data_IF_099241052879
#
_entry.id   IF_099241052879
#
_cell.length_a   1.000
_cell.length_b   1.000
_cell.length_c   1.000
_cell.angle_alpha   90.00
_cell.angle_beta   90.00
_cell.angle_gamma   90.00
#
_symmetry.space_group_name_H-M   'P 1'
#
loop_
_entity.id
_entity.type
_entity.pdbx_description
1 polymer ?
#
# COMPACT_ATOMS: atom_id res chain seq x y z
N UNK A 1 1.76 4.42 -9.48
CA UNK A 1 0.22 5.62 -10.38
C UNK A 1 1.00 6.92 -9.65
N UNK A 2 0.80 7.57 -11.07
CA UNK A 2 1.40 8.89 -10.69
C UNK A 2 -0.13 9.95 -11.64
N UNK A 3 -0.22 10.59 -10.79
CA UNK A 3 -1.58 11.73 -10.97
C UNK A 3 -1.15 12.02 -12.84
N UNK A 4 -0.10 12.88 -13.33
CA UNK A 4 0.38 13.34 -14.90
C UNK A 4 0.66 12.23 -15.36
N UNK A 5 0.94 10.71 -15.53
CA UNK A 5 1.42 9.73 -16.45
C UNK A 5 0.56 8.28 -15.95
N UNK A 6 -0.18 8.08 -14.92
CA UNK A 6 -1.07 6.96 -14.51
C UNK A 6 -0.29 6.04 -14.60
N UNK A 7 -1.06 4.49 -14.78
CA UNK A 7 0.27 3.24 -14.69
C UNK A 7 0.97 3.15 -15.36
N UNK A 8 2.40 3.04 -14.91
CA UNK A 8 3.46 2.81 -15.87
C UNK A 8 4.12 1.34 -15.28
N UNK A 9 4.20 -0.17 -15.74
CA UNK A 9 4.72 -1.00 -15.57
C UNK A 9 6.05 -1.18 -16.25
N UNK A 10 6.93 -1.49 -15.29
CA UNK A 10 7.98 -1.56 -16.06
C UNK A 10 8.62 -3.85 -16.46
N UNK A 11 7.94 -4.24 -17.41
CA UNK A 11 7.83 -5.63 -17.42
C UNK A 11 9.52 -6.00 -16.99
N UNK A 12 10.77 -5.38 -17.20
CA UNK A 12 11.69 -6.48 -16.19
C UNK A 12 11.72 -6.51 -14.74
N UNK A 13 10.80 -5.56 -13.80
CA UNK A 13 10.70 -5.73 -12.81
C UNK A 13 9.55 -6.91 -12.39
N UNK A 14 8.62 -7.49 -13.64
CA UNK A 14 7.71 -8.30 -13.15
C UNK A 14 8.49 -9.93 -13.39
N UNK A 15 8.25 -10.55 -12.07
CA UNK A 15 8.59 -11.65 -11.97
C UNK A 15 7.76 -13.02 -12.43
N UNK A 16 6.30 -12.83 -12.66
CA UNK A 16 4.98 -13.88 -12.78
C UNK A 16 4.05 -12.91 -13.02
N UNK A 17 2.78 -13.58 -13.55
CA UNK A 17 1.93 -13.60 -13.67
C UNK A 17 1.26 -12.61 -12.31
N UNK A 18 1.38 -13.36 -11.36
CA UNK A 18 0.71 -12.94 -10.28
C UNK A 18 1.25 -11.65 -9.36
N UNK A 19 2.38 -11.79 -10.04
CA UNK A 19 3.63 -10.36 -9.20
C UNK A 19 2.91 -9.33 -10.10
N UNK A 20 2.33 -9.35 -11.68
CA UNK A 20 1.97 -8.22 -12.50
C UNK A 20 0.10 -8.17 -12.08
N UNK A 21 -0.31 -9.11 -11.61
CA UNK A 21 -2.03 -8.80 -11.38
C UNK A 21 -1.51 -8.20 -9.60
N UNK A 22 -1.10 -8.41 -8.87
CA UNK A 22 -0.79 -7.52 -7.75
C UNK A 22 -0.27 -6.44 -7.80
N UNK A 23 0.54 -5.87 -8.00
CA UNK A 23 0.91 -4.61 -8.95
C UNK A 23 -0.17 -3.59 -9.06
N UNK A 24 -0.80 -4.29 -10.53
CA UNK A 24 -1.36 -3.34 -11.28
C UNK A 24 -2.42 -3.38 -10.42
N UNK A 25 -3.19 -4.35 -9.34
CA UNK A 25 -4.05 -3.88 -8.33
C UNK A 25 -3.77 -2.93 -7.26
N UNK A 26 -2.85 -2.91 -6.72
CA UNK A 26 -1.93 -2.26 -6.01
C UNK A 26 -2.07 -0.60 -6.74
N UNK A 27 -2.06 0.01 -7.64
CA UNK A 27 -1.56 1.06 -8.21
C UNK A 27 -3.31 1.13 -8.83
N UNK A 28 -3.93 0.64 -8.95
CA UNK A 28 -5.46 0.58 -9.27
C UNK A 28 -6.00 1.31 -8.59
N UNK A 29 -6.17 0.97 -6.76
CA UNK A 29 -6.11 1.42 -5.79
C UNK A 29 -5.60 3.01 -5.64
N UNK A 30 -4.22 3.26 -5.68
CA UNK A 30 -4.08 4.45 -5.89
C UNK A 30 -4.72 5.21 -6.80
N UNK A 31 -4.87 4.53 -7.94
CA UNK A 31 -5.67 5.61 -9.23
C UNK A 31 -7.24 5.94 -8.68
N UNK A 32 -7.72 5.28 -8.18
CA UNK A 32 -9.30 5.09 -7.21
C UNK A 32 -9.07 5.80 -6.16
N UNK A 33 -8.02 6.01 -5.00
CA UNK A 33 -7.96 7.52 -4.49
C UNK A 33 -7.75 8.55 -4.63
N UNK A 34 -7.23 8.60 -5.96
CA UNK A 34 -6.97 9.90 -6.38
C UNK A 34 -8.34 10.51 -7.20
N UNK A 35 -9.18 9.77 -7.36
CA UNK A 35 -10.43 9.75 -7.98
C UNK A 35 -11.26 10.26 -7.00
N UNK A 36 -11.30 9.67 -5.89
CA UNK A 36 -12.70 9.29 -5.20
C UNK A 36 -11.96 11.18 -3.58
N UNK A 37 -10.86 11.45 -3.91
CA UNK A 37 -10.66 11.82 -2.06
C UNK A 37 -9.38 13.20 -3.23
N UNK A 38 -9.78 14.03 -2.62
CA UNK A 38 -9.00 15.43 -2.84
C UNK A 38 -7.51 14.99 -2.54
N UNK A 39 -6.71 14.34 -2.78
CA UNK A 39 -5.09 13.19 -2.21
C UNK A 39 -4.29 14.65 -2.66
N UNK A 40 -3.10 14.48 -1.48
CA UNK A 40 -2.00 15.08 -1.23
C UNK A 40 -0.72 13.52 -1.23
N UNK A 41 -0.86 13.53 -2.46
CA UNK A 41 0.40 12.68 -3.16
C UNK A 41 1.45 13.00 -2.99
N UNK A 42 2.07 14.07 -2.98
CA UNK A 42 3.83 14.77 -2.55
C UNK A 42 3.79 14.51 -1.09
N UNK A 43 2.73 14.55 -0.13
CA UNK A 43 2.89 15.10 1.13
C UNK A 43 3.04 16.56 1.45
N UNK A 44 2.69 17.38 0.61
CA UNK A 44 3.08 18.73 0.72
C UNK A 44 2.30 19.60 1.86
N UNK A 45 1.09 18.84 2.27
CA UNK A 45 0.54 19.55 3.52
C UNK A 45 -0.01 18.43 4.51
N UNK A 46 0.35 16.83 3.79
CA UNK A 46 -0.21 16.11 4.92
C UNK A 46 0.02 14.45 4.14
N UNK A 47 0.95 14.03 5.44
CA UNK A 47 1.24 12.08 4.96
C UNK A 47 -0.28 11.72 5.18
N UNK A 48 -0.62 11.77 6.04
CA UNK A 48 -1.71 10.88 6.32
C UNK A 48 -2.59 10.83 4.87
N UNK A 49 -2.83 11.18 3.97
CA UNK A 49 -3.42 10.53 2.97
C UNK A 49 -2.43 9.58 2.34
N UNK A 50 -1.49 10.21 2.23
CA UNK A 50 -0.24 8.82 1.51
C UNK A 50 -0.40 7.44 2.18
N UNK A 51 -0.16 8.02 3.58
CA UNK A 51 -0.31 6.40 4.40
C UNK A 51 -1.50 6.08 4.31
N UNK A 52 -2.88 7.10 4.15
CA UNK A 52 -4.24 5.84 3.79
C UNK A 52 -3.94 4.65 2.69
N UNK A 53 -3.75 5.76 1.69
CA UNK A 53 -4.15 5.09 0.37
C UNK A 53 -2.43 4.00 -0.10
N UNK A 54 -1.97 4.10 0.75
CA UNK A 54 -0.82 2.90 0.67
C UNK A 54 -1.15 1.86 1.69
N UNK A 55 -1.64 1.92 2.51
CA UNK A 55 -2.75 0.86 3.46
C UNK A 55 -3.66 0.15 3.18
N UNK A 56 -4.96 1.31 2.51
CA UNK A 56 -5.55 0.23 0.93
C UNK A 56 -4.81 -0.71 0.13
N UNK A 57 -4.05 -0.24 -0.90
CA UNK A 57 -3.10 -0.15 -1.66
C UNK A 57 -2.67 -1.66 -1.26
N UNK A 58 -1.91 -1.97 -0.02
CA UNK A 58 -1.32 -2.98 0.36
C UNK A 58 -2.53 -4.18 0.75
N UNK A 59 -3.50 -3.67 1.64
CA UNK A 59 -4.43 -4.53 1.80
C UNK A 59 -5.18 -5.17 0.99
N UNK A 60 -5.36 -4.39 0.03
CA UNK A 60 -6.62 -4.75 -1.39
C UNK A 60 -5.88 -5.34 -2.55
N UNK A 61 -4.73 -5.29 -2.76
CA UNK A 61 -3.77 -5.45 -3.84
C UNK A 61 -3.19 -7.27 -3.53
N UNK A 62 -3.44 -7.93 -2.96
CA UNK A 62 -2.71 -9.04 -2.24
C UNK A 62 -1.51 -9.41 -2.43
N UNK A 63 -0.91 -7.99 -2.62
CA UNK A 63 1.03 -8.04 -2.11
C UNK A 63 1.22 -9.03 -0.69
N UNK A 64 -0.11 -8.72 0.57
CA UNK A 64 0.43 -8.94 1.74
C UNK A 64 -0.19 -10.15 1.43
N UNK A 65 -0.85 -11.49 0.44
CA UNK A 65 -0.77 -12.73 0.94
C UNK A 65 -0.20 -13.46 1.90
N UNK A 66 -0.61 -14.56 2.63
CA UNK A 66 0.36 -15.27 3.87
C UNK A 66 1.38 -16.19 2.76
N UNK A 67 1.09 -16.97 1.50
CA UNK A 67 1.83 -17.12 0.82
C UNK A 67 3.04 -16.87 0.09
N UNK A 68 2.72 -15.57 -0.15
CA UNK A 68 3.76 -14.99 -0.95
C UNK A 68 5.08 -14.44 0.26
N UNK A 69 4.26 -14.06 1.51
CA UNK A 69 4.77 -13.42 2.63
C UNK A 69 6.04 -14.52 3.13
N UNK A 70 5.11 -15.92 3.26
CA UNK A 70 6.22 -17.03 3.78
C UNK A 70 7.83 -18.09 2.28
N UNK A 71 6.90 -17.66 1.43
CA UNK A 71 7.53 -18.50 0.34
C UNK A 71 8.49 -18.08 -0.59
N UNK A 72 8.21 -16.41 -0.80
CA UNK A 72 9.19 -15.66 -1.30
C UNK A 72 9.70 -14.90 -0.64
N UNK A 73 9.31 -14.36 0.66
CA UNK A 73 9.71 -13.11 1.46
C UNK A 73 10.59 -13.87 3.04
N UNK A 74 10.26 -15.13 3.32
CA UNK A 74 10.84 -15.90 4.47
C UNK A 74 10.28 -16.03 5.54
N UNK A 75 8.90 -15.29 5.64
CA UNK A 75 7.88 -14.58 6.74
C UNK A 75 7.39 -15.53 7.12
N UNK A 76 7.69 -16.32 8.13
CA UNK A 76 7.19 -17.88 8.71
C UNK A 76 6.08 -17.77 9.83
N UNK A 77 5.97 -16.30 10.43
CA UNK A 77 4.97 -16.55 11.69
C UNK A 77 3.77 -16.32 11.29
N UNK A 78 2.94 -16.93 11.80
CA UNK A 78 1.16 -17.38 11.62
C UNK A 78 0.08 -16.18 11.83
N UNK A 79 0.94 -15.37 12.94
CA UNK A 79 -0.07 -14.72 13.63
C UNK A 79 -0.51 -13.01 13.45
N UNK A 80 -0.98 -12.49 12.63
CA UNK A 80 -1.53 -11.09 12.15
C UNK A 80 -0.38 -10.74 11.12
N UNK A 81 0.10 -11.59 10.78
CA UNK A 81 1.32 -11.51 9.52
C UNK A 81 0.22 -10.52 8.06
N UNK A 82 -0.55 -10.33 7.64
CA UNK A 82 -1.23 -9.79 6.93
C UNK A 82 -0.83 -8.38 7.35
N UNK A 83 -1.42 -7.86 8.64
CA UNK A 83 -1.49 -6.49 9.48
C UNK A 83 0.12 -6.39 9.09
N UNK A 84 0.79 -6.98 9.62
CA UNK A 84 2.47 -6.93 9.64
C UNK A 84 3.05 -6.22 8.74
N UNK A 85 2.85 -7.09 7.35
CA UNK A 85 2.82 -6.84 6.03
C UNK A 85 2.08 -5.77 5.20
N UNK A 86 1.21 -5.08 5.91
CA UNK A 86 0.57 -3.89 5.29
C UNK A 86 0.88 -2.80 5.97
N UNK A 87 1.11 -2.74 7.54
CA UNK A 87 2.42 -1.77 7.93
C UNK A 87 3.42 -1.78 7.60
N UNK A 88 4.28 -2.19 7.47
CA UNK A 88 5.90 -2.62 7.05
C UNK A 88 5.62 -1.48 5.22
N UNK A 89 4.54 -2.43 4.14
CA UNK A 89 4.51 -1.95 2.93
C UNK A 89 4.14 -0.11 3.41
N UNK A 90 3.50 0.14 4.07
CA UNK A 90 2.78 1.62 4.09
C UNK A 90 4.22 2.47 4.64
N UNK A 91 4.54 1.99 5.96
CA UNK A 91 5.63 2.51 6.76
C UNK A 91 6.81 2.95 5.51
N UNK A 92 7.27 2.00 4.82
CA UNK A 92 8.14 2.14 3.82
C UNK A 92 8.11 3.16 2.37
N UNK A 93 6.68 2.89 2.13
CA UNK A 93 6.14 4.09 0.66
C UNK A 93 6.59 5.25 1.62
N UNK A 94 5.85 5.34 3.21
CA UNK A 94 5.80 6.79 3.44
C UNK A 94 7.37 7.21 3.65
N UNK A 95 8.10 6.53 3.92
CA UNK A 95 9.21 6.80 4.46
C UNK A 95 10.16 7.22 3.26
N UNK A 96 9.85 6.91 2.30
CA UNK A 96 10.50 7.23 0.79
C UNK A 96 9.88 8.68 0.51
N UNK A 97 9.52 9.22 1.08
CA UNK A 97 8.53 10.67 1.01
C UNK A 97 9.74 12.00 0.83
N UNK A 98 10.00 12.88 0.69
CA UNK A 98 10.60 13.83 0.63
C UNK A 98 10.46 14.49 2.12
N UNK A 99 9.47 14.41 2.74
CA UNK A 99 8.90 15.27 3.59
C UNK A 99 8.89 14.32 4.88
N UNK A 100 8.92 12.71 4.65
CA UNK A 100 9.25 11.98 6.03
C UNK A 100 10.40 12.40 6.92
N UNK A 101 10.52 12.88 8.02
CA UNK A 101 12.25 12.75 8.35
C UNK A 101 12.64 11.19 8.73
N UNK A 102 12.26 10.53 9.36
CA UNK A 102 12.15 9.11 9.76
C UNK A 102 11.24 8.21 9.98
N UNK A 103 11.45 6.97 10.64
CA UNK A 103 10.98 5.59 10.68
C UNK A 103 9.38 6.16 11.20
N UNK A 104 10.36 6.90 12.46
CA UNK A 104 9.44 7.01 13.71
C UNK A 104 7.66 7.74 13.81
N UNK A 105 8.20 8.53 12.30
CA UNK A 105 7.33 10.02 11.81
C UNK A 105 6.36 8.60 11.18
N UNK A 106 6.85 8.10 10.12
CA UNK A 106 6.54 7.25 9.38
C UNK A 106 5.37 6.56 9.79
N UNK A 107 5.82 5.75 11.02
CA UNK A 107 5.14 4.93 11.70
C UNK A 107 4.15 5.47 12.49
N UNK A 108 4.35 6.73 13.13
CA UNK A 108 3.04 7.21 13.77
C UNK A 108 2.03 7.91 12.64
N UNK A 109 2.38 8.52 11.56
CA UNK A 109 1.69 9.01 10.79
C UNK A 109 0.86 7.65 10.08
N UNK A 110 0.98 6.26 9.90
CA UNK A 110 0.56 5.57 9.76
C UNK A 110 -0.91 4.34 10.66
N UNK A 111 0.26 4.74 11.88
CA UNK A 111 -0.91 4.30 13.25
C UNK A 111 -2.08 5.27 12.94
N UNK A 112 -1.74 7.03 13.04
CA UNK A 112 -3.17 7.31 13.56
C UNK A 112 -4.41 7.63 12.24
N UNK A 113 -3.76 6.92 11.02
CA UNK A 113 -4.77 7.00 10.11
C UNK A 113 -5.01 5.02 10.14
N UNK A 114 -4.61 4.42 10.64
CA UNK A 114 -5.02 2.77 10.86
C UNK A 114 -6.40 2.25 10.75
N UNK A 115 -6.90 2.49 11.67
CA UNK A 115 -8.09 1.80 11.79
C UNK A 115 -9.54 2.40 11.01
N UNK A 116 -9.25 3.47 10.18
CA UNK A 116 -9.76 4.25 9.09
C UNK A 116 -9.89 3.60 7.74
N UNK A 117 -8.36 3.31 7.80
CA UNK A 117 -8.09 2.89 6.41
C UNK A 117 -7.90 1.67 5.82
N UNK A 118 -7.15 0.95 7.19
CA UNK A 118 -7.59 -0.95 6.88
C UNK A 118 -8.92 -1.42 7.25
N UNK A 119 -9.90 -0.07 7.45
CA UNK A 119 -11.38 -1.07 7.61
C UNK A 119 -12.15 -0.71 5.95
N UNK A 120 -11.46 0.57 5.24
CA UNK A 120 -12.24 0.89 4.21
C UNK A 120 -11.89 0.08 2.81
N UNK A 121 -12.78 -1.14 2.40
CA UNK A 121 -12.34 -2.18 1.67
C UNK A 121 -13.06 -1.72 -0.05
N UNK A 122 -13.26 -0.21 0.04
CA UNK A 122 -13.89 0.13 -1.31
C UNK A 122 -12.45 0.27 -2.24
N UNK A 123 -12.89 -0.13 -3.81
CA UNK A 123 -14.18 -0.20 -4.08
C UNK A 123 -14.25 -1.74 -4.61
N UNK A 124 -13.62 -2.61 -3.43
CA UNK A 124 -14.20 -3.95 -3.27
C UNK A 124 -14.70 -4.47 -2.40
N UNK A 125 -16.28 -5.07 -2.24
CA UNK A 125 -16.73 -5.64 -1.55
C UNK A 125 -16.18 -6.44 -0.19
N UNK A 126 -14.82 -6.77 -0.56
CA UNK A 126 -13.95 -7.98 0.41
C UNK A 126 -12.54 -7.87 0.27
N UNK A 127 -11.73 -7.91 1.20
CA UNK A 127 -10.52 -8.23 0.89
C UNK A 127 -10.14 -9.61 0.34
N UNK A 128 -9.09 -9.99 -0.67
CA UNK A 128 -8.64 -10.66 -1.37
C UNK A 128 -7.25 -11.29 -0.69
N UNK A 129 -7.65 -12.82 0.24
CA UNK A 129 -6.82 -12.98 1.27
C UNK A 129 -6.51 -14.01 0.41
#
# INVERSE_FOLDING_TARGET
FDPNHGILICANEVRDRKHMEDTVAHEMVHAWDHLRWKMDWVGDKDLKHAACTEIRASMLSGECRWTREAFTRGQWSVTQQFQNCVRRRAIQSVMARPRCKDDVQATKVVNEVWDSCFSDTRPFDEVYR
#
